data_IF_581748678231
#
_entry.id   IF_581748678231
#
_cell.length_a   1.000
_cell.length_b   1.000
_cell.length_c   1.000
_cell.angle_alpha   90.00
_cell.angle_beta   90.00
_cell.angle_gamma   90.00
#
_symmetry.space_group_name_H-M   'P 1'
#
loop_
_entity.id
_entity.type
_entity.pdbx_description
1 polymer ?
#
# COMPACT_ATOMS: atom_id res chain seq x y z
N UNK A 1 -5.77 -23.54 -29.08
CA UNK A 1 -4.75 -22.49 -28.95
C UNK A 1 -4.12 -22.35 -30.05
N UNK A 2 -4.65 -22.46 -31.23
CA UNK A 2 -5.07 -21.38 -31.90
C UNK A 2 -4.01 -20.39 -32.77
N UNK A 3 -3.49 -20.72 -33.77
CA UNK A 3 -2.74 -20.04 -34.72
C UNK A 3 -2.44 -18.18 -35.00
N UNK A 4 -2.97 -18.01 -33.84
CA UNK A 4 -2.86 -16.26 -33.96
C UNK A 4 -1.44 -15.39 -34.59
N UNK A 5 -0.58 -16.42 -34.26
CA UNK A 5 0.85 -15.58 -34.59
C UNK A 5 1.59 -15.77 -35.99
N UNK A 6 1.20 -17.12 -36.13
CA UNK A 6 1.42 -17.36 -37.76
C UNK A 6 0.15 -17.52 -38.39
N UNK A 7 0.68 -17.33 -39.69
CA UNK A 7 -0.14 -17.51 -40.67
C UNK A 7 0.79 -19.05 -41.40
N UNK A 8 -0.40 -19.73 -42.46
CA UNK A 8 -0.15 -20.68 -43.04
C UNK A 8 0.13 -20.38 -44.38
N UNK A 9 1.63 -20.11 -45.11
CA UNK A 9 1.17 -19.88 -46.78
C UNK A 9 0.33 -21.10 -47.42
N UNK A 10 0.12 -20.92 -48.87
CA UNK A 10 -0.37 -21.67 -49.29
C UNK A 10 0.53 -22.84 -49.72
N UNK A 11 1.81 -22.79 -49.17
CA UNK A 11 2.45 -24.45 -49.55
C UNK A 11 2.88 -25.01 -48.23
N UNK A 12 2.04 -24.76 -46.76
CA UNK A 12 2.31 -25.27 -45.58
C UNK A 12 3.44 -24.43 -44.58
N UNK A 13 3.87 -23.52 -45.00
CA UNK A 13 5.53 -22.72 -44.60
C UNK A 13 4.58 -22.10 -43.31
N UNK A 14 5.06 -22.09 -41.97
CA UNK A 14 4.30 -21.22 -41.34
C UNK A 14 5.43 -18.98 -41.16
N UNK A 15 4.14 -18.62 -41.57
CA UNK A 15 5.21 -17.41 -41.28
C UNK A 15 4.37 -16.51 -40.44
N UNK A 16 5.53 -16.08 -39.84
CA UNK A 16 5.17 -15.00 -38.67
C UNK A 16 4.71 -13.97 -38.74
N UNK A 17 3.46 -13.39 -38.19
CA UNK A 17 3.18 -12.02 -38.39
C UNK A 17 3.58 -11.23 -37.44
N UNK A 18 4.76 -10.51 -38.14
CA UNK A 18 5.50 -9.65 -37.01
C UNK A 18 4.80 -8.69 -36.47
N UNK A 19 3.63 -8.16 -36.71
CA UNK A 19 3.03 -6.20 -36.16
C UNK A 19 2.14 -7.85 -35.34
N UNK A 20 1.86 -8.78 -35.26
CA UNK A 20 0.87 -9.32 -34.22
C UNK A 20 2.01 -9.94 -32.74
N UNK A 21 3.17 -10.07 -33.91
CA UNK A 21 4.28 -10.52 -32.19
C UNK A 21 4.46 -9.40 -31.29
N UNK A 22 4.60 -8.21 -32.86
CA UNK A 22 5.31 -7.04 -31.73
C UNK A 22 3.96 -6.59 -30.82
N UNK A 23 2.74 -6.63 -31.18
CA UNK A 23 1.41 -6.18 -30.25
C UNK A 23 1.59 -7.19 -28.86
N UNK A 24 2.26 -8.37 -29.31
CA UNK A 24 1.92 -9.65 -27.67
C UNK A 24 3.09 -8.63 -27.04
N UNK A 25 4.57 -8.36 -27.95
CA UNK A 25 5.57 -7.76 -26.79
C UNK A 25 4.88 -6.69 -25.75
N UNK A 26 4.54 -6.00 -26.89
CA UNK A 26 3.97 -4.80 -26.07
C UNK A 26 3.08 -5.10 -24.68
N UNK A 27 2.15 -5.94 -25.16
CA UNK A 27 1.01 -6.04 -24.03
C UNK A 27 1.96 -6.99 -23.07
N UNK A 28 2.96 -8.11 -23.13
CA UNK A 28 3.38 -8.95 -21.91
C UNK A 28 4.62 -7.70 -21.04
N UNK A 29 4.95 -6.38 -21.78
CA UNK A 29 6.21 -5.47 -21.48
C UNK A 29 4.97 -4.37 -20.25
N UNK A 30 3.54 -4.19 -20.87
CA UNK A 30 2.74 -3.60 -20.33
C UNK A 30 2.18 -4.05 -18.94
N UNK A 31 1.87 -5.79 -19.07
CA UNK A 31 1.75 -6.49 -18.05
C UNK A 31 2.68 -6.54 -16.71
N UNK A 32 3.88 -6.82 -17.07
CA UNK A 32 4.66 -7.09 -16.40
C UNK A 32 5.14 -5.54 -15.88
N UNK A 33 5.16 -4.35 -16.07
CA UNK A 33 5.03 -2.67 -15.14
C UNK A 33 4.01 -2.72 -14.72
N UNK A 34 2.73 -3.17 -15.07
CA UNK A 34 1.38 -3.22 -13.81
C UNK A 34 1.65 -4.07 -12.55
N UNK A 35 2.34 -5.41 -12.75
CA UNK A 35 2.64 -6.18 -12.20
C UNK A 35 3.89 -6.10 -10.85
N UNK A 36 4.42 -4.75 -11.42
CA UNK A 36 5.63 -4.53 -11.02
C UNK A 36 6.67 -6.02 -11.03
N UNK A 37 7.03 -6.76 -12.39
CA UNK A 37 8.07 -7.61 -12.49
C UNK A 37 9.18 -6.62 -13.21
N UNK A 38 8.53 -5.28 -13.96
CA UNK A 38 9.49 -4.79 -14.82
C UNK A 38 9.34 -3.49 -13.80
N UNK A 39 10.21 -2.84 -13.81
CA UNK A 39 10.88 -1.25 -13.34
C UNK A 39 11.36 -0.66 -14.70
N UNK A 40 10.98 0.78 -14.10
CA UNK A 40 11.27 1.31 -15.09
C UNK A 40 11.88 3.05 -13.91
N UNK A 41 13.27 3.06 -14.25
CA UNK A 41 13.89 4.40 -13.48
C UNK A 41 13.29 6.03 -13.86
N UNK A 42 13.77 5.96 -14.26
CA UNK A 42 13.17 7.42 -15.11
C UNK A 42 11.36 7.56 -14.84
N UNK A 43 10.81 6.56 -14.55
CA UNK A 43 9.25 6.77 -14.85
C UNK A 43 8.75 6.75 -12.77
N UNK A 44 8.24 7.63 -13.07
CA UNK A 44 7.57 8.31 -11.76
C UNK A 44 6.96 6.95 -11.25
N UNK A 45 5.84 6.32 -11.73
CA UNK A 45 4.85 5.27 -11.88
C UNK A 45 5.65 3.95 -11.93
N UNK A 46 6.26 3.52 -11.76
CA UNK A 46 6.87 1.97 -12.46
C UNK A 46 8.58 2.25 -11.69
N UNK A 47 8.72 2.81 -10.79
CA UNK A 47 10.36 2.76 -10.11
C UNK A 47 10.04 1.78 -9.35
N UNK A 48 11.40 1.26 -9.06
CA UNK A 48 11.61 0.41 -8.35
C UNK A 48 11.23 0.57 -6.53
N UNK A 49 10.46 0.22 -6.09
CA UNK A 49 10.53 0.66 -4.38
C UNK A 49 12.40 0.09 -3.81
N UNK A 50 13.00 -0.62 -4.44
CA UNK A 50 14.18 -0.80 -4.19
C UNK A 50 15.40 0.55 -4.41
N UNK A 51 14.75 1.44 -5.60
CA UNK A 51 15.69 2.46 -6.12
C UNK A 51 15.37 3.57 -4.76
N UNK A 52 14.12 3.66 -3.73
CA UNK A 52 13.86 4.48 -2.88
C UNK A 52 14.38 3.98 -1.89
N UNK A 53 14.94 2.77 -1.76
CA UNK A 53 15.59 2.49 -0.72
C UNK A 53 16.97 3.01 -0.35
N UNK A 54 17.72 3.02 1.28
CA UNK A 54 19.05 3.13 1.13
C UNK A 54 19.53 2.08 1.17
N UNK A 55 20.59 2.12 0.25
CA UNK A 55 21.76 0.80 0.60
C UNK A 55 22.26 0.01 1.36
N UNK A 56 22.42 -0.80 1.57
CA UNK A 56 23.10 -1.92 2.61
C UNK A 56 24.06 -1.26 2.96
N UNK A 57 24.75 -1.14 2.55
CA UNK A 57 26.31 -0.43 2.48
C UNK A 57 25.99 0.99 3.50
N UNK A 58 24.86 1.99 2.85
CA UNK A 58 24.83 2.59 3.30
C UNK A 58 23.91 2.59 5.11
N UNK A 59 23.30 1.75 4.85
CA UNK A 59 22.35 1.24 6.32
C UNK A 59 23.41 0.95 7.21
N UNK A 60 24.78 0.10 7.35
CA UNK A 60 25.49 0.27 8.40
C UNK A 60 25.81 1.37 9.30
N UNK A 61 25.61 2.43 8.51
CA UNK A 61 25.80 3.74 9.31
C UNK A 61 24.91 4.46 9.69
N UNK A 62 23.89 3.45 10.03
CA UNK A 62 22.48 4.10 10.47
C UNK A 62 22.18 5.02 11.60
N UNK A 63 23.29 5.14 12.34
CA UNK A 63 23.32 6.26 13.67
C UNK A 63 23.44 7.36 13.05
N UNK A 64 24.46 7.56 12.28
CA UNK A 64 25.27 8.78 11.64
C UNK A 64 24.00 9.15 10.84
N UNK A 65 22.68 8.35 10.05
CA UNK A 65 22.24 8.70 8.83
C UNK A 65 20.95 9.49 9.66
N UNK A 66 20.57 8.57 11.16
CA UNK A 66 19.28 9.04 11.51
C UNK A 66 19.62 10.40 12.18
N UNK A 67 21.02 10.91 13.16
CA UNK A 67 21.46 11.99 13.26
C UNK A 67 20.95 13.12 12.53
N UNK A 68 21.87 13.02 11.26
CA UNK A 68 21.69 13.56 9.99
C UNK A 68 20.47 13.88 9.85
N UNK A 69 19.40 13.09 10.10
CA UNK A 69 17.97 13.49 9.52
C UNK A 69 17.45 14.75 10.71
N UNK A 70 17.62 14.57 11.31
CA UNK A 70 17.24 15.78 12.64
C UNK A 70 15.94 15.64 13.29
N UNK A 71 15.35 14.06 12.65
CA UNK A 71 14.22 13.60 12.97
C UNK A 71 14.33 13.18 15.11
N UNK A 72 13.91 14.10 15.70
CA UNK A 72 14.19 13.44 16.99
C UNK A 72 12.93 12.17 17.36
N UNK A 73 11.74 11.87 16.50
CA UNK A 73 11.17 10.77 15.96
C UNK A 73 12.00 9.34 16.00
N UNK A 74 13.24 9.47 15.30
CA UNK A 74 13.70 8.43 14.38
C UNK A 74 14.43 7.93 15.96
N UNK A 75 15.12 8.70 16.47
CA UNK A 75 16.38 8.52 18.10
C UNK A 75 15.42 7.81 19.15
N UNK A 76 14.10 7.24 19.00
CA UNK A 76 13.97 6.96 19.71
C UNK A 76 13.40 5.17 19.25
N UNK A 77 13.52 4.32 19.91
CA UNK A 77 13.14 2.95 19.43
C UNK A 77 11.50 2.52 18.92
N UNK A 78 11.09 2.19 17.55
CA UNK A 78 10.20 2.13 17.18
C UNK A 78 9.06 1.33 18.22
N UNK A 79 9.58 0.22 19.28
CA UNK A 79 8.85 -0.54 19.78
C UNK A 79 8.26 0.39 21.33
N UNK A 80 8.65 1.55 21.62
CA UNK A 80 8.18 2.36 22.71
C UNK A 80 7.35 2.76 21.99
N UNK A 81 8.09 3.98 21.07
CA UNK A 81 6.69 4.54 20.32
C UNK A 81 5.24 4.43 19.92
N UNK A 82 5.64 2.78 19.24
CA UNK A 82 4.52 2.13 19.17
C UNK A 82 3.26 1.79 20.09
N UNK A 83 4.51 1.33 21.45
CA UNK A 83 3.42 1.35 22.98
C UNK A 83 3.02 2.58 23.13
N UNK A 84 3.65 3.53 23.25
CA UNK A 84 3.24 5.04 23.52
C UNK A 84 1.92 5.34 22.47
N UNK A 85 1.61 5.01 21.58
CA UNK A 85 0.67 5.86 20.60
C UNK A 85 -0.18 4.79 20.76
N UNK A 86 0.04 3.50 20.75
CA UNK A 86 -1.23 2.15 21.02
C UNK A 86 -1.88 2.74 22.54
N UNK A 87 -0.75 3.14 23.36
CA UNK A 87 -1.33 3.29 24.73
C UNK A 87 -2.56 4.23 24.65
N UNK A 88 -1.60 5.28 23.90
CA UNK A 88 -2.66 7.06 23.93
C UNK A 88 -4.36 6.42 23.12
N UNK A 89 -4.25 5.64 22.12
CA UNK A 89 -5.29 5.14 21.22
C UNK A 89 -6.39 4.64 22.45
N UNK A 90 -5.82 3.22 22.63
CA UNK A 90 -6.45 2.82 24.22
C UNK A 90 -7.23 3.79 25.16
N UNK A 91 -6.58 4.68 25.43
CA UNK A 91 -6.90 5.70 26.33
C UNK A 91 -8.25 6.34 25.57
N UNK A 92 -8.05 7.10 24.72
CA UNK A 92 -8.97 7.52 23.63
C UNK A 92 -10.73 6.82 23.41
N UNK A 93 -10.17 5.30 22.71
CA UNK A 93 -11.37 4.66 22.85
C UNK A 93 -11.81 4.81 23.89
N UNK A 94 -11.61 3.84 24.98
CA UNK A 94 -11.67 3.95 26.58
C UNK A 94 -12.57 5.67 26.67
N UNK A 95 -12.30 6.31 26.74
CA UNK A 95 -12.51 7.67 27.10
C UNK A 95 -13.90 8.05 26.37
N UNK A 96 -13.86 7.78 25.06
CA UNK A 96 -15.05 8.09 24.14
C UNK A 96 -15.87 6.63 24.33
N UNK A 97 -16.10 5.37 24.65
CA UNK A 97 -16.63 4.61 25.06
C UNK A 97 -17.70 5.16 26.27
N UNK A 98 -16.81 5.33 27.21
CA UNK A 98 -17.42 5.66 28.59
C UNK A 98 -18.00 7.37 28.31
N UNK A 99 -17.98 8.19 27.37
CA UNK A 99 -19.05 9.26 27.27
C UNK A 99 -20.18 8.63 26.67
N UNK A 100 -20.02 7.34 25.46
CA UNK A 100 -21.27 7.11 24.81
C UNK A 100 -22.16 6.24 25.70
N UNK A 101 -21.59 5.70 26.56
CA UNK A 101 -22.23 4.67 27.83
C UNK A 101 -22.99 6.10 29.06
N UNK A 102 -22.78 6.56 29.11
CA UNK A 102 -23.05 8.10 30.47
C UNK A 102 -24.20 8.54 29.65
N UNK A 103 -24.08 8.65 28.24
CA UNK A 103 -25.24 9.71 27.90
C UNK A 103 -24.73 11.01 27.90
N UNK A 104 -23.44 11.49 28.08
CA UNK A 104 -23.05 12.62 27.77
C UNK A 104 -22.80 12.93 26.75
N UNK A 105 -22.95 12.48 25.94
CA UNK A 105 -22.18 13.01 24.34
C UNK A 105 -23.45 13.96 23.61
N UNK A 106 -23.64 14.95 23.45
CA UNK A 106 -24.66 15.96 23.07
C UNK A 106 -25.11 15.19 21.93
N UNK A 107 -24.47 14.89 20.90
CA UNK A 107 -25.05 14.56 19.45
C UNK A 107 -25.35 13.04 19.38
N UNK A 108 -24.92 11.98 20.17
CA UNK A 108 -25.10 10.39 20.27
C UNK A 108 -25.47 10.20 21.48
N UNK A 109 -26.69 9.60 21.43
CA UNK A 109 -27.56 8.76 22.85
C UNK A 109 -27.70 7.82 21.90
N UNK A 110 -27.84 6.36 23.14
CA UNK A 110 -27.94 4.98 23.04
C UNK A 110 -29.59 5.18 23.23
N UNK A 111 -30.34 5.17 21.93
CA UNK A 111 -31.78 4.33 22.16
C UNK A 111 -31.10 3.18 22.76
N UNK A 112 -31.72 2.45 23.89
CA UNK A 112 -31.75 1.42 24.13
C UNK A 112 -33.39 0.84 23.23
N UNK A 113 -33.38 0.30 22.47
CA UNK A 113 -35.23 -0.51 21.84
C UNK A 113 -35.79 -1.04 23.12
N UNK A 114 -36.76 -0.84 24.11
CA UNK A 114 -37.44 -1.47 24.84
C UNK A 114 -37.42 -0.16 26.22
N UNK A 115 -36.64 0.34 26.44
CA UNK A 115 -37.26 1.46 27.63
C UNK A 115 -38.49 2.65 27.02
N UNK A 116 -39.77 2.41 28.07
CA UNK A 116 -40.79 2.79 27.66
C UNK A 116 -40.04 4.58 28.09
N UNK A 117 -40.16 5.83 27.33
CA UNK A 117 -40.49 6.62 27.75
C UNK A 117 -41.66 6.91 28.21
N UNK A 118 -42.07 7.23 29.75
CA UNK A 118 -42.78 7.89 30.24
C UNK A 118 -43.00 10.01 30.32
N UNK A 119 -43.33 10.27 29.29
CA UNK A 119 -43.30 11.67 29.74
C UNK A 119 -43.99 12.16 30.56
N UNK A 120 -43.00 12.98 30.93
CA UNK A 120 -43.98 14.13 32.41
C UNK A 120 -44.03 15.33 32.27
#
# INVERSE_FOLDING_TARGET
MEHYLYACDTQKRRRLLWHRYEFLIYRLLRNGLESGDIFCRDSVRFRSFEDDLLDDQRWQAKEELIAETGLMILNQPIRDHLSSLSELLENRITEVNERVSSGKNEYRQITRRGAKIVKK
#
